data_IF_447244873738
#
_entry.id   IF_447244873738
#
_cell.length_a   1.000
_cell.length_b   1.000
_cell.length_c   1.000
_cell.angle_alpha   90.00
_cell.angle_beta   90.00
_cell.angle_gamma   90.00
#
_symmetry.space_group_name_H-M   'P 1'
#
loop_
_entity.id
_entity.type
_entity.pdbx_description
1 polymer ?
#
# COMPACT_ATOMS: atom_id res chain seq x y z
N UNK A 1 10.04 -7.82 -5.65
CA UNK A 1 9.15 -8.73 -4.57
C UNK A 1 9.74 -8.89 -3.29
N UNK A 2 9.11 -7.76 -2.49
CA UNK A 2 9.10 -8.00 -0.56
C UNK A 2 9.59 -9.53 -0.46
N UNK A 3 10.19 -9.94 0.36
CA UNK A 3 10.52 -11.24 1.22
C UNK A 3 9.10 -11.71 1.14
N UNK A 4 8.15 -12.92 1.58
CA UNK A 4 7.06 -12.86 2.26
C UNK A 4 7.19 -12.59 3.67
N UNK A 5 7.83 -12.90 4.18
CA UNK A 5 8.29 -12.52 5.93
C UNK A 5 8.39 -10.75 5.86
N UNK A 6 8.57 -10.01 4.92
CA UNK A 6 9.02 -8.41 5.24
C UNK A 6 7.00 -7.88 5.00
N UNK A 7 6.56 -9.04 4.51
CA UNK A 7 4.60 -8.12 4.39
C UNK A 7 4.38 -9.01 5.45
N UNK A 8 4.78 -9.83 6.44
CA UNK A 8 3.79 -10.32 7.50
C UNK A 8 4.48 -9.52 8.73
N UNK A 9 5.83 -9.09 8.80
CA UNK A 9 6.40 -8.07 9.48
C UNK A 9 5.56 -6.74 9.58
N UNK A 10 5.09 -6.38 8.55
CA UNK A 10 4.18 -4.93 7.84
C UNK A 10 2.78 -5.00 8.49
N UNK A 11 2.24 -6.24 8.09
CA UNK A 11 1.13 -6.35 9.12
C UNK A 11 0.97 -6.50 10.20
N UNK A 12 2.34 -7.23 11.19
CA UNK A 12 2.43 -7.37 12.64
C UNK A 12 2.39 -5.57 12.90
N UNK A 13 3.01 -5.01 12.25
CA UNK A 13 3.25 -3.38 12.69
C UNK A 13 2.08 -2.59 12.31
N UNK A 14 1.26 -3.13 11.63
CA UNK A 14 -0.46 -2.31 11.50
C UNK A 14 -1.39 -2.49 12.82
N UNK A 15 -1.15 -3.27 13.28
CA UNK A 15 -1.56 -4.18 14.35
C UNK A 15 -1.35 -2.92 15.63
N UNK A 16 0.00 -2.82 15.97
CA UNK A 16 0.03 -1.50 16.83
C UNK A 16 0.35 -0.11 16.54
N UNK A 17 -0.52 0.44 15.68
CA UNK A 17 -0.87 1.66 15.25
C UNK A 17 -1.76 2.01 16.29
N UNK A 18 -1.82 3.32 16.83
CA UNK A 18 -2.28 3.57 17.76
C UNK A 18 -3.41 5.22 16.91
N UNK A 19 -2.93 5.75 16.45
CA UNK A 19 -3.28 6.70 15.78
C UNK A 19 -4.80 6.62 14.67
N UNK A 20 -5.96 7.61 14.97
CA UNK A 20 -6.85 7.13 14.81
C UNK A 20 -6.95 8.44 12.97
N UNK A 21 -7.74 8.14 12.64
CA UNK A 21 -8.20 8.86 11.47
C UNK A 21 -8.98 10.25 11.61
N UNK A 22 -8.99 11.42 11.55
CA UNK A 22 -8.95 12.41 11.47
C UNK A 22 -10.39 12.90 11.70
N UNK A 23 -11.21 12.36 10.38
CA UNK A 23 -12.18 11.87 10.02
C UNK A 23 -12.44 10.42 10.04
N UNK A 24 -13.52 10.27 9.89
CA UNK A 24 -14.39 8.99 9.58
C UNK A 24 -14.58 8.90 8.11
N UNK A 25 -14.42 7.98 7.29
CA UNK A 25 -15.01 7.75 5.55
C UNK A 25 -16.44 8.29 5.37
N UNK A 26 -17.54 7.71 6.86
CA UNK A 26 -18.77 8.72 6.83
C UNK A 26 -18.59 9.49 6.85
N UNK A 27 -17.87 10.24 7.54
CA UNK A 27 -18.04 12.04 7.79
C UNK A 27 -17.17 12.89 6.74
N UNK A 28 -16.41 12.13 5.92
CA UNK A 28 -15.42 12.60 4.83
C UNK A 28 -16.26 13.69 3.93
N UNK A 29 -17.37 13.40 3.32
CA UNK A 29 -18.05 14.01 2.66
C UNK A 29 -18.59 15.60 3.22
N UNK A 30 -19.34 15.12 4.66
CA UNK A 30 -19.40 16.77 5.13
C UNK A 30 -18.15 17.49 5.57
N UNK A 31 -17.09 16.90 6.20
CA UNK A 31 -15.89 17.57 6.67
C UNK A 31 -15.09 18.92 5.38
N UNK A 32 -15.26 18.23 4.20
CA UNK A 32 -14.57 19.19 2.84
C UNK A 32 -16.22 18.40 1.89
N UNK A 33 -17.01 19.03 1.85
CA UNK A 33 -18.10 18.27 0.84
C UNK A 33 -17.81 19.27 -0.95
N UNK A 34 -17.14 20.47 -0.45
CA UNK A 34 -16.35 21.32 -1.96
C UNK A 34 -15.51 20.20 -2.73
N UNK A 35 -14.59 19.76 -1.83
CA UNK A 35 -13.71 18.76 -2.16
C UNK A 35 -13.78 17.48 -2.64
N UNK A 36 -15.24 17.03 -1.88
CA UNK A 36 -15.69 15.59 -2.11
C UNK A 36 -16.36 15.89 -3.77
N UNK A 37 -17.13 17.07 -3.94
CA UNK A 37 -17.48 17.46 -4.97
C UNK A 37 -16.55 17.35 -5.97
N UNK A 38 -15.36 17.92 -6.11
CA UNK A 38 -14.21 17.69 -7.12
C UNK A 38 -13.91 16.49 -7.01
N UNK A 39 -13.80 15.49 -5.88
CA UNK A 39 -12.85 14.57 -5.72
C UNK A 39 -14.18 13.26 -6.92
N UNK A 40 -15.31 13.43 -6.97
CA UNK A 40 -16.51 12.96 -7.82
C UNK A 40 -16.48 12.94 -9.25
N UNK A 41 -15.82 14.41 -9.33
CA UNK A 41 -16.10 14.72 -11.40
C UNK A 41 -14.57 14.47 -11.39
N UNK A 42 -13.56 15.03 -11.04
CA UNK A 42 -11.78 15.05 -11.79
C UNK A 42 -11.40 13.96 -10.44
N UNK A 43 -12.01 12.58 -10.46
CA UNK A 43 -11.55 11.24 -9.23
C UNK A 43 -10.18 11.17 -9.46
N UNK A 44 -9.39 11.19 -10.99
CA UNK A 44 -8.31 10.90 -11.45
C UNK A 44 -7.31 12.35 -11.21
N UNK A 45 -7.42 13.25 -11.36
CA UNK A 45 -6.43 14.41 -11.45
C UNK A 45 -6.92 14.30 -9.79
N UNK A 46 -7.03 14.26 -8.94
CA UNK A 46 -7.10 14.29 -7.20
C UNK A 46 -6.26 13.25 -6.75
N UNK A 47 -6.62 11.86 -7.80
CA UNK A 47 -5.91 10.63 -7.01
C UNK A 47 -3.96 11.16 -7.08
N UNK A 48 -4.18 11.66 -8.72
CA UNK A 48 -3.01 12.15 -8.91
C UNK A 48 -1.97 13.42 -8.05
N UNK A 49 -2.92 14.46 -7.68
CA UNK A 49 -2.64 15.39 -6.55
C UNK A 49 -2.26 15.18 -5.03
N UNK A 50 -3.23 13.57 -5.02
CA UNK A 50 -3.32 13.15 -3.26
C UNK A 50 -1.89 12.32 -3.52
N UNK A 51 -1.82 11.87 -4.20
CA UNK A 51 -0.15 10.64 -4.66
C UNK A 51 0.80 11.54 -4.69
N UNK A 52 0.62 12.85 -5.56
CA UNK A 52 2.20 13.42 -5.28
C UNK A 52 2.43 13.76 -3.91
N UNK A 53 1.66 14.38 -3.13
CA UNK A 53 1.68 15.24 -1.93
C UNK A 53 1.94 14.08 -0.54
N UNK A 54 1.34 13.18 -0.86
CA UNK A 54 1.95 12.01 0.11
C UNK A 54 3.40 11.53 -0.07
N UNK A 55 3.44 11.66 -0.88
CA UNK A 55 5.30 11.40 -1.68
C UNK A 55 6.11 12.79 -0.97
N UNK A 56 5.33 14.09 -0.84
CA UNK A 56 5.54 15.29 -0.49
C UNK A 56 6.86 16.01 -1.07
N UNK A 57 5.76 15.95 -2.53
CA UNK A 57 6.12 15.92 -3.99
C UNK A 57 7.40 15.87 -4.38
N UNK A 58 8.32 14.67 -3.78
CA UNK A 58 9.06 14.08 -4.30
C UNK A 58 9.42 12.83 -4.90
N UNK A 59 9.54 13.00 -6.06
CA UNK A 59 9.13 11.83 -6.99
C UNK A 59 10.07 10.57 -7.39
N UNK A 60 11.63 11.02 -6.61
CA UNK A 60 12.50 10.01 -6.80
C UNK A 60 11.92 9.35 -5.74
N UNK A 61 11.50 9.41 -5.06
CA UNK A 61 10.67 7.86 -4.03
C UNK A 61 9.68 7.07 -5.00
N UNK A 62 8.90 7.54 -5.76
CA UNK A 62 7.62 6.88 -6.42
C UNK A 62 8.05 5.52 -6.90
N UNK A 63 6.97 4.79 -6.92
CA UNK A 63 7.24 3.40 -7.06
C UNK A 63 5.73 3.32 -7.34
N UNK A 64 5.33 2.89 -8.82
CA UNK A 64 4.21 2.34 -9.15
C UNK A 64 3.29 1.50 -8.15
N UNK A 65 2.25 1.61 -7.81
CA UNK A 65 0.94 1.23 -6.71
C UNK A 65 1.77 1.13 -5.78
N UNK A 66 3.14 1.20 -5.15
CA UNK A 66 3.43 1.04 -4.05
C UNK A 66 4.01 0.24 -3.67
N UNK A 67 4.95 -0.41 -4.81
CA UNK A 67 5.75 -2.08 -5.32
C UNK A 67 4.57 -3.18 -4.98
N UNK A 68 3.83 -2.63 -4.71
CA UNK A 68 2.20 -4.43 -4.28
C UNK A 68 1.69 -4.72 -5.97
N UNK A 69 2.70 -4.53 -6.79
CA UNK A 69 1.41 -4.81 -7.99
C UNK A 69 2.74 -5.80 -9.40
N UNK A 70 2.60 -6.97 -9.82
CA UNK A 70 4.23 -7.13 -10.54
C UNK A 70 3.82 -6.27 -11.74
N UNK A 71 3.63 -5.18 -11.71
CA UNK A 71 3.98 -3.67 -12.60
C UNK A 71 4.68 -3.26 -12.21
N UNK A 72 4.75 -2.81 -10.70
CA UNK A 72 6.10 -1.98 -10.15
C UNK A 72 7.57 -2.00 -10.58
N UNK A 73 8.19 -1.22 -11.10
CA UNK A 73 9.61 -1.31 -11.06
C UNK A 73 10.04 -2.17 -12.62
N UNK A 74 9.16 -2.37 -13.58
CA UNK A 74 8.96 -2.67 -14.43
C UNK A 74 8.76 -2.05 -16.10
N UNK A 75 8.22 -1.08 -15.38
CA UNK A 75 7.31 0.26 -16.22
C UNK A 75 8.39 1.59 -16.37
N UNK A 76 9.84 1.41 -16.25
CA UNK A 76 10.65 2.62 -16.16
C UNK A 76 10.35 3.67 -15.57
N UNK A 77 9.52 3.58 -13.79
CA UNK A 77 9.12 4.70 -13.24
C UNK A 77 10.49 5.55 -12.62
N UNK A 78 11.65 5.02 -12.89
CA UNK A 78 12.63 5.62 -12.68
C UNK A 78 12.78 6.90 -13.16
N UNK A 79 12.81 6.88 -14.32
CA UNK A 79 13.10 7.44 -15.69
C UNK A 79 12.02 8.97 -15.95
N UNK A 80 10.99 9.05 -15.85
CA UNK A 80 9.78 9.16 -16.00
C UNK A 80 8.26 9.30 -14.89
N UNK A 81 8.91 9.43 -13.53
CA UNK A 81 7.47 9.36 -12.46
C UNK A 81 6.38 9.75 -12.33
N UNK A 82 6.15 11.05 -13.42
CA UNK A 82 5.29 11.65 -13.70
C UNK A 82 4.48 11.03 -14.52
N UNK A 83 5.09 10.28 -15.76
CA UNK A 83 4.03 10.20 -16.59
C UNK A 83 3.48 8.42 -16.00
N UNK A 84 4.33 7.91 -15.68
CA UNK A 84 3.68 6.64 -14.84
C UNK A 84 3.24 6.69 -13.66
N UNK A 85 2.57 7.87 -12.97
CA UNK A 85 1.77 8.10 -11.92
C UNK A 85 0.63 8.65 -12.78
N UNK A 86 0.91 9.31 -13.74
CA UNK A 86 -0.69 9.71 -14.69
C UNK A 86 -1.17 8.07 -14.96
N UNK A 87 -0.28 7.05 -15.70
CA UNK A 87 -0.64 5.69 -15.86
C UNK A 87 -1.38 4.85 -14.92
N UNK A 88 -0.84 5.23 -13.52
CA UNK A 88 -1.12 4.25 -12.83
C UNK A 88 -2.47 4.76 -12.60
N UNK A 89 -2.88 6.35 -12.12
CA UNK A 89 -4.17 6.44 -11.48
C UNK A 89 -5.15 6.72 -12.86
N UNK A 90 -4.92 6.73 -14.21
CA UNK A 90 -6.03 6.26 -15.55
C UNK A 90 -6.18 4.59 -15.06
N UNK A 91 -5.25 3.77 -15.46
CA UNK A 91 -5.64 2.32 -15.48
C UNK A 91 -5.67 1.65 -14.45
N UNK A 92 -5.17 1.80 -13.02
CA UNK A 92 -5.13 1.42 -11.95
C UNK A 92 -5.82 2.67 -10.54
N UNK A 93 -6.59 3.33 -11.25
CA UNK A 93 -7.63 3.86 -9.96
C UNK A 93 -7.32 3.75 -8.58
N UNK A 94 -8.01 2.53 -8.42
CA UNK A 94 -8.68 1.77 -7.34
C UNK A 94 -7.37 2.18 -6.69
N UNK A 95 -6.57 0.82 -7.31
CA UNK A 95 -5.01 1.01 -6.31
C UNK A 95 -4.11 1.84 -6.51
N UNK A 96 -4.20 3.09 -6.86
CA UNK A 96 -3.49 4.31 -6.50
C UNK A 96 -4.28 4.72 -5.37
N UNK A 97 -5.53 4.80 -5.25
CA UNK A 97 -6.28 5.23 -3.56
C UNK A 97 -6.17 4.85 -2.78
N UNK A 98 -6.18 3.19 -2.79
CA UNK A 98 -5.51 2.26 -1.50
C UNK A 98 -3.66 2.38 -1.48
N UNK A 99 -3.34 2.63 -2.30
CA UNK A 99 -1.72 2.54 -2.15
C UNK A 99 -1.38 4.09 -1.48
N UNK A 100 -2.01 4.71 -1.64
CA UNK A 100 -2.03 6.03 -1.16
C UNK A 100 -2.35 6.48 0.77
N UNK A 101 -3.79 5.26 0.55
CA UNK A 101 -4.48 4.96 1.77
C UNK A 101 -3.08 4.29 2.65
N UNK A 102 -2.76 3.48 2.33
CA UNK A 102 -1.84 2.54 2.80
C UNK A 102 -0.53 3.67 3.50
N UNK A 103 -0.19 4.15 2.71
CA UNK A 103 1.41 5.29 2.70
C UNK A 103 1.46 5.88 3.77
N UNK A 104 -0.59 6.82 3.81
CA UNK A 104 -0.44 7.64 5.05
C UNK A 104 -0.87 7.11 6.25
N UNK A 105 -1.31 5.45 6.14
CA UNK A 105 -1.44 4.57 7.59
C UNK A 105 0.24 4.19 8.00
N UNK A 106 1.19 3.65 7.20
CA UNK A 106 2.14 3.81 7.37
C UNK A 106 3.14 5.21 8.16
N UNK A 107 2.59 6.01 7.16
CA UNK A 107 3.47 6.79 7.79
C UNK A 107 3.10 7.71 9.32
N UNK A 108 1.90 7.59 9.29
CA UNK A 108 1.20 8.42 10.28
C UNK A 108 0.15 7.53 11.51
N UNK A 109 0.59 5.92 11.61
CA UNK A 109 0.17 5.27 11.94
C UNK A 109 -0.62 5.12 12.86
N UNK A 110 -1.93 5.03 11.36
CA UNK A 110 -3.38 5.19 11.55
C UNK A 110 -3.76 3.92 11.49
N UNK A 111 -4.83 3.41 12.02
CA UNK A 111 -5.98 2.27 11.85
C UNK A 111 -7.26 2.67 11.35
N UNK A 112 -7.61 2.17 10.61
CA UNK A 112 -9.23 1.92 9.95
C UNK A 112 -10.29 1.47 11.07
N UNK A 113 -11.28 2.75 11.49
CA UNK A 113 -12.06 2.16 12.09
C UNK A 113 -13.16 0.80 11.95
N UNK A 114 -13.90 0.23 12.20
CA UNK A 114 -14.70 -1.00 12.11
C UNK A 114 -15.88 -0.20 10.42
N UNK A 115 -16.11 0.93 11.19
CA UNK A 115 -16.76 1.53 10.04
C UNK A 115 -16.36 1.31 8.42
N UNK A 116 -14.89 1.97 8.62
CA UNK A 116 -14.19 1.86 7.44
C UNK A 116 -13.96 0.70 7.07
N UNK A 117 -13.51 -0.45 7.43
CA UNK A 117 -13.51 -1.87 7.27
C UNK A 117 -14.42 -2.18 6.51
N UNK A 118 -15.69 -2.17 7.10
CA UNK A 118 -17.09 -2.54 6.49
C UNK A 118 -17.37 -1.59 4.84
N UNK A 119 -17.17 -0.49 5.38
CA UNK A 119 -17.17 0.43 3.76
C UNK A 119 -16.59 -0.41 2.57
N UNK A 120 -15.12 0.03 2.82
CA UNK A 120 -14.23 -0.77 2.10
C UNK A 120 -14.25 -2.30 1.95
N UNK A 121 -14.66 -2.96 2.61
CA UNK A 121 -15.15 -4.79 2.08
C UNK A 121 -16.09 -4.51 1.45
N UNK A 122 -17.15 -3.69 1.85
CA UNK A 122 -18.33 -4.03 0.42
C UNK A 122 -17.97 -3.38 -1.01
N UNK A 123 -17.28 -2.34 -0.28
CA UNK A 123 -16.93 -1.77 -2.00
C UNK A 123 -15.84 -2.87 -2.76
N UNK A 124 -15.16 -3.50 -2.61
CA UNK A 124 -14.22 -4.45 -3.07
C UNK A 124 -14.94 -5.70 -3.43
N UNK A 125 -16.09 -6.54 -1.90
CA UNK A 125 -17.01 -7.61 -2.38
C UNK A 125 -17.83 -7.11 -3.64
N UNK A 126 -18.24 -6.22 -4.02
CA UNK A 126 -19.27 -5.41 -4.77
C UNK A 126 -18.34 -5.71 -6.59
N UNK A 127 -17.15 -5.34 -6.49
CA UNK A 127 -16.21 -5.60 -7.65
C UNK A 127 -15.92 -7.03 -7.65
N UNK A 128 -15.58 -7.46 -7.04
CA UNK A 128 -15.50 -9.29 -6.87
C UNK A 128 -16.97 -9.70 -7.37
N UNK A 129 -17.80 -9.62 -6.96
CA UNK A 129 -19.07 -9.83 -7.47
C UNK A 129 -19.78 -10.01 -8.99
N UNK A 130 -19.43 -8.01 -9.49
CA UNK A 130 -19.30 -8.06 -10.56
C UNK A 130 -18.57 -8.63 -11.64
N UNK A 131 -16.79 -8.71 -11.13
CA UNK A 131 -16.43 -10.00 -11.88
C UNK A 131 -16.42 -11.40 -11.99
N UNK A 132 -17.30 -12.35 -11.09
CA UNK A 132 -17.62 -13.29 -11.22
C UNK A 132 -19.46 -13.20 -12.02
N UNK A 133 -19.57 -12.28 -12.00
CA UNK A 133 -20.95 -12.31 -12.81
C UNK A 133 -20.74 -12.53 -14.28
N UNK A 134 -19.49 -11.18 -14.74
CA UNK A 134 -18.94 -11.04 -15.93
C UNK A 134 -18.49 -12.50 -16.45
N UNK A 135 -17.91 -13.46 -15.29
CA UNK A 135 -17.17 -14.68 -15.93
C UNK A 135 -18.20 -15.49 -16.28
N UNK A 136 -19.55 -15.74 -15.41
CA UNK A 136 -20.62 -16.50 -15.19
C UNK A 136 -20.82 -16.41 -17.10
N UNK A 137 -21.69 -15.11 -17.15
CA UNK A 137 -22.11 -14.82 -18.13
C UNK A 137 -21.37 -15.20 -19.59
N UNK A 138 -19.90 -15.04 -19.72
CA UNK A 138 -19.19 -15.91 -20.55
C UNK A 138 -19.21 -16.82 -20.63
N UNK A 139 -19.26 -18.00 -19.63
CA UNK A 139 -19.27 -18.82 -19.80
C UNK A 139 -20.81 -19.81 -20.31
N UNK A 140 -21.48 -19.24 -19.56
CA UNK A 140 -22.99 -19.92 -19.92
C UNK A 140 -23.96 -19.40 -21.16
N UNK A 141 -23.06 -18.02 -21.49
CA UNK A 141 -23.87 -17.41 -22.87
C UNK A 141 -25.45 -17.30 -22.85
N UNK A 142 -25.96 -17.09 -21.53
CA UNK A 142 -27.01 -16.18 -21.59
C UNK A 142 -27.27 -15.27 -21.13
N UNK A 143 -28.49 -14.30 -21.64
CA UNK A 143 -28.70 -12.90 -21.36
C UNK A 143 -29.23 -12.35 -20.34
N UNK A 144 -29.77 -13.18 -19.52
CA UNK A 144 -30.34 -12.88 -17.96
C UNK A 144 -28.75 -12.82 -17.53
N UNK A 145 -27.96 -13.70 -17.65
CA UNK A 145 -26.42 -13.70 -17.10
C UNK A 145 -25.86 -11.98 -17.37
N UNK A 146 -25.72 -12.09 -18.66
CA UNK A 146 -25.17 -10.73 -19.20
C UNK A 146 -25.78 -9.45 -18.37
N UNK A 147 -27.26 -9.23 -18.82
CA UNK A 147 -28.02 -8.19 -17.67
C UNK A 147 -27.57 -7.81 -16.57
N UNK A 148 -27.78 -9.21 -15.60
CA UNK A 148 -27.43 -9.09 -14.31
C UNK A 148 -25.44 -8.71 -13.98
N UNK A 149 -24.55 -9.25 -15.20
CA UNK A 149 -23.38 -8.80 -14.64
C UNK A 149 -23.20 -7.28 -15.13
N UNK A 150 -23.76 -6.47 -16.17
CA UNK A 150 -23.83 -5.15 -15.88
C UNK A 150 -24.36 -4.72 -14.78
N UNK A 151 -25.78 -5.02 -14.32
CA UNK A 151 -26.20 -4.15 -13.39
C UNK A 151 -25.38 -4.45 -12.05
N UNK A 152 -24.33 -5.47 -12.21
CA UNK A 152 -23.64 -5.24 -11.00
C UNK A 152 -22.48 -4.75 -11.07
N UNK A 153 -22.00 -4.49 -12.28
CA UNK A 153 -20.45 -3.53 -12.58
C UNK A 153 -20.78 -2.59 -12.52
N UNK A 154 -22.22 -1.83 -12.91
CA UNK A 154 -22.93 -0.58 -12.47
C UNK A 154 -23.07 -0.22 -11.02
N UNK A 155 -23.46 -1.01 -10.46
CA UNK A 155 -23.54 -0.76 -8.81
C UNK A 155 -21.76 -0.49 -7.95
N UNK A 156 -21.25 -1.75 -8.71
CA UNK A 156 -19.48 -1.45 -8.41
C UNK A 156 -19.70 -0.34 -8.66
N UNK A 157 -19.53 0.52 -9.54
CA UNK A 157 -18.92 1.76 -10.45
C UNK A 157 -19.54 2.55 -9.22
N UNK A 158 -20.94 2.55 -9.29
CA UNK A 158 -21.38 3.94 -8.23
C UNK A 158 -20.62 3.33 -6.66
N UNK A 159 -20.78 2.37 -6.41
CA UNK A 159 -19.88 2.29 -4.56
C UNK A 159 -18.79 2.97 -5.19
N UNK A 160 -17.53 2.58 -6.20
CA UNK A 160 -16.15 2.80 -6.04
C UNK A 160 -16.35 4.59 -6.28
N UNK A 161 -16.90 5.41 -7.28
CA UNK A 161 -16.85 6.29 -7.66
C UNK A 161 -17.02 7.56 -5.79
N UNK A 162 -18.15 6.90 -5.35
CA UNK A 162 -18.44 7.34 -3.75
C UNK A 162 -17.82 6.95 -3.15
N UNK A 163 -17.11 5.83 -2.64
CA UNK A 163 -16.23 5.00 -1.89
C UNK A 163 -15.01 5.76 -1.87
N UNK A 164 -14.31 6.30 -3.28
CA UNK A 164 -13.42 6.55 -3.53
C UNK A 164 -12.77 8.30 -3.21
N UNK A 165 -14.16 8.65 -3.58
CA UNK A 165 -14.43 10.44 -3.32
C UNK A 165 -14.11 10.67 -2.09
N UNK A 166 -14.96 9.32 -0.88
CA UNK A 166 -14.51 9.78 0.63
C UNK A 166 -13.39 9.56 1.11
N UNK A 167 -12.49 8.45 0.38
CA UNK A 167 -11.20 8.51 0.79
C UNK A 167 -10.74 9.09 0.41
N UNK A 168 -9.94 9.91 -0.71
CA UNK A 168 -9.45 10.99 -1.19
C UNK A 168 -10.05 12.18 -0.29
N UNK A 169 -10.83 12.40 0.07
CA UNK A 169 -11.14 13.76 0.94
C UNK A 169 -10.69 13.42 2.61
N UNK A 170 -10.74 12.49 2.75
CA UNK A 170 -10.20 11.45 4.18
C UNK A 170 -8.89 11.71 4.03
N UNK A 171 -7.78 11.15 2.74
CA UNK A 171 -6.35 11.60 2.85
C UNK A 171 -6.20 12.85 2.85
N UNK A 172 -6.90 14.20 2.20
CA UNK A 172 -6.49 15.38 1.65
C UNK A 172 -6.90 15.93 3.30
N UNK A 173 -7.72 16.11 4.15
CA UNK A 173 -7.90 16.21 5.56
C UNK A 173 -6.33 15.81 6.15
N UNK A 174 -6.25 14.33 6.13
CA UNK A 174 -5.23 14.28 7.06
C UNK A 174 -4.06 14.50 6.52
N UNK A 175 -3.76 14.52 5.15
CA UNK A 175 -2.63 15.39 4.54
C UNK A 175 -2.22 16.99 4.96
N UNK A 176 -3.56 17.65 5.15
CA UNK A 176 -3.81 19.39 5.35
C UNK A 176 -3.32 19.45 7.05
N UNK A 177 -3.74 18.25 8.11
CA UNK A 177 -2.93 18.11 9.13
C UNK A 177 -1.56 18.28 9.40
N UNK A 178 -0.96 17.09 8.94
CA UNK A 178 0.26 16.50 8.71
C UNK A 178 0.99 17.93 8.62
N UNK A 179 0.73 18.50 7.44
CA UNK A 179 1.69 19.37 6.58
C UNK A 179 1.18 20.50 7.77
N UNK A 180 0.10 20.50 8.56
CA UNK A 180 0.03 22.24 9.55
C UNK A 180 0.63 21.56 10.54
N UNK A 181 0.81 20.71 11.29
CA UNK A 181 1.49 19.96 12.32
C UNK A 181 2.79 18.89 12.54
N UNK A 182 3.72 19.42 11.64
CA UNK A 182 5.32 18.00 11.18
C UNK A 182 5.40 17.76 11.96
N UNK A 183 5.53 18.28 13.59
CA UNK A 183 6.10 17.63 14.14
C UNK A 183 5.13 16.57 15.39
N UNK A 184 4.04 16.53 14.86
CA UNK A 184 3.13 15.40 15.80
C UNK A 184 3.02 14.22 14.87
N UNK A 185 3.69 14.06 13.98
CA UNK A 185 3.14 13.02 12.83
C UNK A 185 5.24 12.59 13.01
N UNK A 186 5.70 11.47 13.58
CA UNK A 186 6.83 10.95 13.23
C UNK A 186 7.55 10.39 12.28
N UNK A 187 8.69 11.16 12.14
CA UNK A 187 9.89 11.20 10.61
C UNK A 187 9.65 10.47 9.73
N UNK A 188 9.10 10.81 8.51
CA UNK A 188 9.70 9.33 7.25
C UNK A 188 9.68 8.02 7.58
N UNK A 189 8.28 7.19 7.26
CA UNK A 189 8.73 5.85 7.38
C UNK A 189 9.42 5.85 5.78
N UNK A 190 10.81 5.03 6.36
CA UNK A 190 11.95 5.06 5.29
C UNK A 190 11.02 4.79 3.71
N UNK A 191 11.33 5.74 2.69
CA UNK A 191 10.96 5.10 1.60
C UNK A 191 11.31 4.06 1.14
N UNK A 192 10.52 2.97 0.55
CA UNK A 192 10.68 1.75 0.32
C UNK A 192 12.06 1.22 -0.74
N UNK A 193 12.61 1.34 0.65
CA UNK A 193 14.40 0.63 -0.46
C UNK A 193 13.96 -0.79 -0.73
N UNK A 194 12.88 -0.74 -2.17
CA UNK A 194 13.55 -2.26 -2.96
C UNK A 194 14.71 -1.88 -3.12
N UNK A 195 15.82 -3.18 -2.99
CA UNK A 195 16.88 -3.43 -3.48
C UNK A 195 17.05 -3.02 -5.03
N UNK A 196 17.65 -1.95 -5.20
CA UNK A 196 17.90 -1.97 -6.69
C UNK A 196 18.11 -3.53 -7.45
N UNK A 197 16.82 -3.67 -8.31
CA UNK A 197 17.33 -4.70 -9.15
C UNK A 197 18.31 -4.25 -9.91
N UNK A 198 19.55 -5.19 -9.51
CA UNK A 198 21.02 -5.19 -10.24
C UNK A 198 20.45 -6.37 -11.34
N UNK A 199 20.34 -6.67 -12.44
CA UNK A 199 20.38 -7.86 -13.58
C UNK A 199 21.31 -8.56 -12.75
N UNK A 200 21.02 -9.93 -12.37
CA UNK A 200 22.20 -11.16 -11.95
C UNK A 200 22.61 -11.61 -13.11
N UNK A 201 23.88 -10.89 -13.33
CA UNK A 201 25.09 -11.49 -14.13
C UNK A 201 26.22 -12.50 -12.70
N UNK A 202 25.56 -13.50 -13.72
CA UNK A 202 26.67 -14.77 -12.60
C UNK A 202 27.97 -13.94 -12.94
N UNK A 203 28.65 -13.66 -11.80
CA UNK A 203 29.81 -13.77 -11.41
C UNK A 203 30.57 -14.43 -10.90
N UNK A 204 31.56 -15.09 -10.51
CA UNK A 204 32.61 -15.66 -10.22
C UNK A 204 33.45 -15.33 -9.22
N UNK A 205 33.31 -15.41 -7.66
CA UNK A 205 34.06 -14.55 -7.11
C UNK A 205 35.60 -14.81 -7.31
N UNK A 206 36.57 -13.44 -6.77
CA UNK A 206 38.00 -13.30 -6.75
C UNK A 206 37.94 -12.98 -5.43
N UNK A 207 39.05 -13.28 -4.79
CA UNK A 207 39.47 -13.29 -3.16
C UNK A 207 39.95 -11.73 -2.42
N UNK A 208 39.48 -11.97 -1.31
CA UNK A 208 39.20 -10.61 -0.46
C UNK A 208 41.03 -10.72 0.51
N UNK A 209 41.39 -10.01 0.23
CA UNK A 209 42.53 -9.31 0.90
C UNK A 209 42.32 -8.81 2.05
N UNK A 210 43.04 -8.70 2.91
CA UNK A 210 42.84 -8.39 4.60
C UNK A 210 43.09 -7.02 5.17
N UNK A 211 42.52 -6.53 5.60
CA UNK A 211 42.83 -5.14 6.83
C UNK A 211 42.09 -5.10 7.77
N UNK A 212 42.26 -6.24 8.73
CA UNK A 212 42.79 -5.38 10.03
C UNK A 212 41.66 -4.66 11.26
N UNK A 213 41.23 -5.38 12.07
CA UNK A 213 40.28 -4.53 13.29
C UNK A 213 41.25 -4.49 14.62
N UNK A 214 41.22 -3.46 15.39
CA UNK A 214 42.24 -3.24 16.65
C UNK A 214 41.27 -4.26 18.28
N UNK A 215 42.21 -4.74 18.98
CA UNK A 215 41.69 -5.94 19.97
C UNK A 215 40.89 -5.38 21.01
N UNK A 216 39.64 -6.37 21.33
CA UNK A 216 38.79 -6.48 21.92
C UNK A 216 39.02 -7.56 23.58
N UNK A 217 38.78 -6.49 24.58
CA UNK A 217 38.53 -7.04 26.02
C UNK A 217 37.71 -8.33 26.24
N UNK A 218 38.91 -9.08 27.02
CA UNK A 218 38.39 -10.90 27.76
C UNK A 218 36.92 -10.99 27.88
N UNK A 219 36.12 -11.61 27.91
CA UNK A 219 35.31 -12.18 28.73
C UNK A 219 35.99 -13.64 29.04
N UNK A 220 34.96 -14.23 30.61
CA UNK A 220 36.03 -15.67 31.11
C UNK A 220 35.08 -16.58 30.52
N UNK A 221 35.68 -17.90 30.59
CA UNK A 221 34.73 -19.16 29.93
C UNK A 221 34.06 -19.62 30.33
N UNK A 222 33.11 -20.27 29.63
CA UNK A 222 31.46 -21.17 30.03
C UNK A 222 31.99 -22.45 30.76
N UNK A 223 31.46 -23.25 31.46
CA UNK A 223 30.96 -24.17 31.98
C UNK A 223 30.51 -25.53 31.38
N UNK A 224 31.03 -26.22 30.98
CA UNK A 224 31.20 -28.01 30.40
C UNK A 224 30.08 -28.97 31.16
N UNK A 225 29.15 -29.37 29.61
CA UNK A 225 28.10 -30.35 30.58
C UNK A 225 28.44 -31.49 30.14
N UNK A 226 28.26 -32.66 31.22
CA UNK A 226 28.42 -34.01 30.93
C UNK A 226 27.64 -35.06 30.29
N UNK A 227 28.23 -36.04 30.00
CA UNK A 227 27.70 -37.31 28.49
C UNK A 227 27.05 -38.03 29.43
N UNK A 228 25.60 -38.48 28.64
CA UNK A 228 24.09 -38.91 28.85
C UNK A 228 24.65 -40.67 28.80
N UNK A 229 24.36 -41.25 30.80
CA UNK A 229 24.34 -42.77 30.60
C UNK A 229 23.08 -43.52 30.16
N UNK A 230 23.41 -44.45 29.89
CA UNK A 230 22.24 -45.61 28.85
C UNK A 230 21.66 -46.46 29.86
N UNK A 231 20.11 -46.87 29.04
CA UNK A 231 19.57 -47.79 29.48
C UNK A 231 19.95 -49.05 29.79
N UNK A 232 19.74 -50.19 31.31
CA UNK A 232 19.74 -51.35 31.03
C UNK A 232 18.20 -51.69 31.82
N UNK A 233 17.40 -52.92 31.31
CA UNK A 233 16.24 -53.80 31.43
C UNK A 233 15.76 -53.81 33.07
#
# INVERSE_FOLDING_TARGET
>A
MASKQQKYAKLEAHSGYTGLWKTDLSNACIASPGFCCTSIFCSWCVSYHLRKRALHNDMTRYLCCNGDWPCSGRCGEQSCPEFCLCTEVFFCFPQSVASTRWMLQDEMRLQNTECDNCIIGTMFAAQYLACLCWIAACISGNDILNDLAILADNIADILWCSVCACMQTQHKVQMDERDTNPAGFGGYPPAQQYPPHQPQYQQYPPQQQYQQYPPNPQYPPNPQYPPPQGWKQ
#
